data_IF_387140004634
#
_entry.id   IF_387140004634
#
_cell.length_a   1.000
_cell.length_b   1.000
_cell.length_c   1.000
_cell.angle_alpha   90.00
_cell.angle_beta   90.00
_cell.angle_gamma   90.00
#
_symmetry.space_group_name_H-M   'P 1'
#
loop_
_entity.id
_entity.type
_entity.pdbx_description
1 polymer ?
#
# COMPACT_ATOMS: atom_id res chain seq x y z
N UNK A 1 -5.33 10.87 18.51
CA UNK A 1 -6.14 9.92 17.87
C UNK A 1 -5.59 10.42 16.24
N UNK A 2 -5.18 9.38 15.27
CA UNK A 2 -4.57 9.73 13.86
C UNK A 2 -5.65 9.30 13.13
N UNK A 3 -6.35 10.15 12.53
CA UNK A 3 -7.17 9.59 11.26
C UNK A 3 -7.52 8.60 10.44
N UNK A 4 -8.04 7.59 10.24
CA UNK A 4 -7.69 6.35 8.96
C UNK A 4 -7.51 7.46 7.53
N UNK A 5 -6.15 7.32 7.29
CA UNK A 5 -5.71 7.32 6.45
C UNK A 5 -6.44 6.50 4.57
N UNK A 6 -7.44 7.58 4.39
CA UNK A 6 -8.29 6.59 3.85
C UNK A 6 -6.99 6.37 2.26
N UNK A 7 -6.98 5.45 1.71
CA UNK A 7 -6.38 5.61 0.34
C UNK A 7 -7.70 6.14 -1.15
N UNK A 8 -7.03 6.80 -2.08
CA UNK A 8 -7.90 7.28 -2.99
C UNK A 8 -9.22 6.22 -3.22
N UNK A 9 -10.11 6.38 -4.11
CA UNK A 9 -11.26 5.05 -4.20
C UNK A 9 -11.07 4.88 -6.01
N UNK A 10 -9.91 5.60 -6.40
CA UNK A 10 -10.21 5.41 -8.05
C UNK A 10 -9.24 4.32 -8.47
N UNK A 11 -8.61 2.98 -7.60
CA UNK A 11 -7.75 2.32 -7.50
C UNK A 11 -8.46 1.16 -6.45
N UNK A 12 -8.48 0.05 -7.12
CA UNK A 12 -8.72 -1.39 -6.15
C UNK A 12 -7.50 -2.43 -5.61
N UNK A 13 -7.32 -3.36 -5.15
CA UNK A 13 -6.60 -4.03 -4.63
C UNK A 13 -5.87 -5.47 -5.68
N UNK A 14 -6.67 -5.25 -6.55
CA UNK A 14 -6.52 -6.43 -7.60
C UNK A 14 -5.65 -5.82 -8.54
N UNK A 15 -5.65 -4.43 -9.28
CA UNK A 15 -5.03 -3.94 -10.16
C UNK A 15 -3.73 -3.63 -9.40
N UNK A 16 -3.65 -3.70 -7.89
CA UNK A 16 -2.20 -3.02 -7.71
C UNK A 16 -1.43 -4.52 -7.35
N UNK A 17 -2.44 -5.41 -7.31
CA UNK A 17 -1.60 -6.88 -7.31
C UNK A 17 -1.34 -7.34 -8.40
N UNK A 18 -1.81 -7.13 -9.28
CA UNK A 18 -1.66 -6.99 -10.68
C UNK A 18 -0.35 -5.98 -11.19
N UNK A 19 0.02 -5.17 -10.89
CA UNK A 19 1.02 -3.90 -11.28
C UNK A 19 2.47 -4.83 -10.14
N UNK A 20 1.99 -5.14 -8.69
CA UNK A 20 3.35 -5.47 -8.31
C UNK A 20 3.68 -6.99 -8.90
N UNK A 21 3.16 -7.76 -9.40
CA UNK A 21 3.37 -9.30 -10.36
C UNK A 21 4.18 -8.61 -11.45
N UNK A 22 3.92 -7.85 -12.17
CA UNK A 22 4.53 -7.19 -13.49
C UNK A 22 5.87 -6.51 -13.12
N UNK A 23 6.45 -5.67 -11.35
CA UNK A 23 7.32 -5.16 -11.36
C UNK A 23 8.37 -5.92 -11.13
N UNK A 24 9.53 -5.82 -11.98
CA UNK A 24 10.67 -6.40 -11.95
C UNK A 24 11.80 -5.40 -10.73
N UNK A 25 10.89 -5.13 -9.69
CA UNK A 25 11.61 -4.48 -8.58
C UNK A 25 10.89 -4.85 -7.34
N UNK A 26 11.97 -5.28 -6.70
CA UNK A 26 10.96 -6.11 -5.27
C UNK A 26 10.55 -5.20 -4.56
N UNK A 27 11.07 -3.54 -4.50
CA UNK A 27 10.72 -3.01 -3.32
C UNK A 27 9.41 -1.95 -3.98
N UNK A 28 9.39 -1.66 -5.37
CA UNK A 28 7.89 -1.06 -5.52
C UNK A 28 6.89 -2.48 -5.72
N UNK A 29 7.23 -4.08 -5.88
CA UNK A 29 6.38 -4.96 -5.38
C UNK A 29 5.61 -4.69 -4.19
N UNK A 30 7.07 -4.98 -3.36
CA UNK A 30 6.00 -4.87 -1.72
C UNK A 30 5.63 -3.67 -1.39
N UNK A 31 5.74 -2.88 -2.10
CA UNK A 31 4.92 -1.23 -1.61
C UNK A 31 3.34 -1.46 -2.33
N UNK A 32 3.63 -1.87 -3.63
CA UNK A 32 2.15 -2.15 -4.26
C UNK A 32 1.41 -3.54 -3.49
N UNK A 33 1.65 -4.37 -3.15
CA UNK A 33 1.04 -5.63 -1.78
C UNK A 33 0.51 -5.04 -0.71
N UNK A 34 1.16 -4.33 -0.13
CA UNK A 34 1.07 -3.67 1.13
C UNK A 34 -0.24 -2.50 0.81
N UNK A 35 -0.12 -1.85 0.07
CA UNK A 35 -1.22 -0.57 -0.62
C UNK A 35 -2.56 -1.27 -0.89
N UNK A 36 -2.27 -2.53 -1.03
CA UNK A 36 -3.62 -3.30 -2.13
C UNK A 36 -4.00 -4.10 -0.74
N UNK A 37 -3.38 -4.46 0.25
CA UNK A 37 -3.63 -4.97 1.43
C UNK A 37 -4.64 -4.65 2.38
N UNK A 38 -4.19 -2.48 2.35
CA UNK A 38 -5.03 -1.78 2.92
C UNK A 38 -6.18 -1.09 1.96
N UNK A 39 -6.31 -1.76 1.27
CA UNK A 39 -7.70 -1.76 0.13
C UNK A 39 -8.49 -2.84 0.71
N UNK A 40 -7.67 -4.26 0.75
CA UNK A 40 -8.83 -5.45 1.58
C UNK A 40 -9.03 -5.47 2.51
N UNK A 41 -8.68 -4.08 3.55
CA UNK A 41 -9.28 -3.59 4.82
C UNK A 41 -8.01 -3.98 6.46
N UNK A 42 -7.13 -4.46 5.22
CA UNK A 42 -6.05 -5.02 6.23
C UNK A 42 -5.60 -3.72 6.81
N UNK A 43 -5.01 -3.50 8.24
CA UNK A 43 -4.50 -2.27 9.21
C UNK A 43 -3.09 -1.99 8.59
N UNK A 44 -2.72 -0.71 8.71
CA UNK A 44 -1.15 -0.08 8.28
C UNK A 44 0.36 -1.34 8.83
N UNK A 45 -0.63 -2.01 10.32
CA UNK A 45 0.45 -2.99 10.92
C UNK A 45 0.46 -3.86 10.43
N UNK A 46 -0.36 -4.55 9.69
CA UNK A 46 -0.83 -6.18 8.91
C UNK A 46 0.40 -6.05 7.80
N UNK A 47 0.02 -4.13 6.66
CA UNK A 47 0.66 -4.22 5.68
C UNK A 47 2.12 -4.36 5.87
N UNK A 48 2.63 -3.68 7.28
CA UNK A 48 4.18 -3.49 7.19
C UNK A 48 4.70 -4.51 7.34
N UNK A 49 4.28 -5.60 8.41
CA UNK A 49 4.58 -7.11 8.26
C UNK A 49 4.20 -7.95 6.71
N UNK A 50 3.46 -7.47 6.00
CA UNK A 50 3.71 -8.47 4.91
C UNK A 50 4.67 -7.50 3.99
N UNK A 51 5.19 -6.37 4.09
CA UNK A 51 5.86 -5.70 3.14
C UNK A 51 7.59 -5.61 3.86
N UNK A 52 7.86 -6.51 4.80
CA UNK A 52 8.75 -6.45 5.51
C UNK A 52 9.52 -5.09 6.52
N UNK A 53 8.90 -3.98 6.63
CA UNK A 53 8.79 -2.75 6.83
C UNK A 53 8.23 -2.45 8.30
N UNK A 54 8.36 -0.83 8.75
CA UNK A 54 7.65 -0.04 9.58
C UNK A 54 6.38 0.49 9.18
N UNK A 55 5.70 0.78 10.32
CA UNK A 55 4.04 1.36 9.99
C UNK A 55 4.42 2.99 9.58
N UNK A 56 5.17 3.38 9.80
CA UNK A 56 5.50 5.30 9.59
C UNK A 56 5.91 5.04 7.73
N UNK A 57 6.86 3.91 7.20
CA UNK A 57 7.13 3.67 5.82
C UNK A 57 5.95 3.44 4.81
N UNK A 58 4.91 2.90 5.52
CA UNK A 58 3.70 2.71 4.86
C UNK A 58 2.71 3.84 5.12
N UNK A 59 2.81 4.69 6.14
CA UNK A 59 2.20 5.86 6.01
C UNK A 59 2.46 6.78 4.63
N UNK A 60 3.84 6.97 4.60
CA UNK A 60 4.58 7.50 3.74
C UNK A 60 4.38 7.24 2.21
N UNK A 61 3.71 5.91 2.37
CA UNK A 61 3.56 5.19 0.77
C UNK A 61 2.36 5.19 0.62
N UNK A 62 1.31 5.56 1.42
CA UNK A 62 0.07 5.99 1.04
C UNK A 62 -0.20 7.17 0.72
N UNK A 63 0.25 8.13 1.76
CA UNK A 63 0.51 9.59 1.53
C UNK A 63 1.11 10.11 0.01
N UNK A 64 2.11 9.40 -0.33
CA UNK A 64 2.62 9.58 -1.44
C UNK A 64 1.73 9.27 -2.66
N UNK A 65 1.09 7.64 -2.52
CA UNK A 65 0.33 7.50 -3.34
C UNK A 65 -0.61 8.19 -3.99
N UNK A 66 -1.20 8.92 -2.56
CA UNK A 66 -2.33 10.05 -2.64
C UNK A 66 -2.28 11.24 -2.85
N UNK A 67 -0.81 11.69 -3.08
CA UNK A 67 -0.66 12.70 -3.67
C UNK A 67 -0.07 12.62 -5.18
N UNK A 68 0.24 12.13 -5.82
CA UNK A 68 0.82 11.50 -7.28
C UNK A 68 -0.65 10.73 -7.32
N UNK A 69 -1.32 11.73 -8.54
CA UNK A 69 -2.64 11.41 -8.86
C UNK A 69 -1.76 11.86 -11.04
#
# INVERSE_FOLDING_TARGET
>A
MGSPLSLRDDHDSSELRRLARRSRHAGQSRRLLALAAIYDGASRGEAALLAGTDRQSIRDWVLRFNADG
#
